data_IF_147704464066
#
_entry.id   IF_147704464066
#
_cell.length_a   1.000
_cell.length_b   1.000
_cell.length_c   1.000
_cell.angle_alpha   90.00
_cell.angle_beta   90.00
_cell.angle_gamma   90.00
#
_symmetry.space_group_name_H-M   'P 1'
#
loop_
_entity.id
_entity.type
_entity.pdbx_description
1 polymer ?
#
# COMPACT_ATOMS: atom_id res chain seq x y z
N UNK A 1 -21.97 -7.92 7.70
CA UNK A 1 -20.26 -7.72 7.72
C UNK A 1 -19.24 -7.37 7.23
N UNK A 2 -18.42 -6.33 7.00
CA UNK A 2 -17.36 -6.12 5.71
C UNK A 2 -16.40 -6.77 6.76
N UNK A 3 -15.27 -7.39 6.12
CA UNK A 3 -14.17 -7.83 7.09
C UNK A 3 -12.84 -7.42 5.78
N UNK A 4 -11.82 -6.42 6.74
CA UNK A 4 -10.62 -5.87 5.83
C UNK A 4 -9.42 -6.45 6.35
N UNK A 5 -8.13 -6.61 5.59
CA UNK A 5 -7.20 -6.67 6.22
C UNK A 5 -6.44 -5.60 5.92
N UNK A 6 -4.82 -6.21 5.91
CA UNK A 6 -3.92 -5.25 4.79
C UNK A 6 -3.24 -6.34 4.14
N UNK A 7 -2.15 -5.74 3.17
CA UNK A 7 -1.84 -6.32 2.02
C UNK A 7 -0.02 -6.22 2.60
N UNK A 8 -0.09 -6.17 3.53
CA UNK A 8 1.75 -6.23 4.07
C UNK A 8 2.63 -6.69 3.52
N UNK A 9 2.48 -8.11 3.80
CA UNK A 9 3.40 -9.36 3.09
C UNK A 9 2.35 -9.99 2.31
N UNK A 10 1.44 -9.99 1.72
CA UNK A 10 0.94 -10.52 0.41
C UNK A 10 1.60 -9.76 -0.33
N UNK A 11 1.14 -8.70 -0.57
CA UNK A 11 1.56 -7.89 -1.93
C UNK A 11 3.28 -7.94 -2.29
N UNK A 12 4.12 -7.45 -1.11
CA UNK A 12 5.12 -7.31 -1.28
C UNK A 12 5.52 -8.94 -1.83
N UNK A 13 5.48 -10.06 -1.62
CA UNK A 13 5.74 -11.33 -1.48
C UNK A 13 5.38 -11.95 -2.89
N UNK A 14 4.35 -11.77 -3.26
CA UNK A 14 3.42 -12.59 -4.34
C UNK A 14 3.28 -11.13 -5.52
N UNK A 15 2.97 -10.41 -5.09
CA UNK A 15 2.54 -9.45 -6.26
C UNK A 15 1.04 -8.33 -5.75
N UNK A 16 -0.18 -8.28 -6.70
CA UNK A 16 -0.96 -7.77 -6.83
C UNK A 16 -1.83 -8.35 -7.08
N UNK A 17 -1.87 -9.06 -8.54
CA UNK A 17 -2.79 -10.18 -9.11
C UNK A 17 -2.94 -11.47 -8.13
N UNK A 18 -2.03 -12.30 -7.86
CA UNK A 18 -1.86 -13.28 -7.09
C UNK A 18 -2.08 -13.02 -5.62
N UNK A 19 -2.02 -11.54 -5.31
CA UNK A 19 -2.22 -11.51 -3.26
C UNK A 19 -3.33 -10.96 -3.57
N UNK A 20 -4.36 -10.80 -4.46
CA UNK A 20 -5.85 -10.34 -4.38
C UNK A 20 -6.79 -11.68 -4.57
N UNK A 21 -6.26 -12.82 -5.46
CA UNK A 21 -6.55 -13.95 -5.72
C UNK A 21 -6.54 -14.50 -4.14
N UNK A 22 -5.34 -14.38 -3.40
CA UNK A 22 -5.03 -14.94 -2.11
C UNK A 22 -6.18 -14.29 -0.85
N UNK A 23 -6.00 -13.37 -1.08
CA UNK A 23 -7.42 -12.03 -0.24
C UNK A 23 -8.59 -12.56 -0.05
N UNK A 24 -9.47 -12.63 -1.51
CA UNK A 24 -10.40 -13.46 -1.96
C UNK A 24 -10.97 -14.22 -1.98
N UNK A 25 -10.02 -15.59 -1.87
CA UNK A 25 -10.63 -16.87 -1.42
C UNK A 25 -10.85 -17.13 -0.08
N UNK A 26 -9.49 -16.31 0.80
CA UNK A 26 -10.19 -16.06 2.39
C UNK A 26 -10.74 -15.68 2.67
N UNK A 27 -11.58 -14.88 1.75
CA UNK A 27 -12.93 -14.33 1.96
C UNK A 27 -13.41 -13.13 2.44
N UNK A 28 -11.86 -12.26 2.22
CA UNK A 28 -12.17 -10.50 2.71
C UNK A 28 -13.17 -10.10 1.64
N UNK A 29 -13.53 -8.77 2.24
CA UNK A 29 -14.50 -7.61 1.51
C UNK A 29 -14.03 -6.73 0.76
N UNK A 30 -12.58 -6.10 1.67
CA UNK A 30 -12.13 -4.89 1.54
C UNK A 30 -10.25 -5.30 1.97
N UNK A 31 -9.91 -4.15 0.95
CA UNK A 31 -8.49 -3.99 1.93
C UNK A 31 -8.26 -2.74 2.22
N UNK A 32 -6.81 -2.89 3.26
CA UNK A 32 -5.69 -1.87 3.34
C UNK A 32 -4.62 -1.85 2.98
N UNK A 33 -4.61 -1.10 1.64
CA UNK A 33 -3.43 -0.88 1.02
C UNK A 33 -2.06 -0.69 1.91
N UNK A 34 -1.52 -1.12 2.32
CA UNK A 34 -0.13 -1.00 3.19
C UNK A 34 1.04 -0.45 2.29
N UNK A 35 1.73 0.53 2.48
CA UNK A 35 2.74 1.41 1.71
C UNK A 35 4.06 1.37 2.44
N UNK A 36 3.84 0.26 3.42
CA UNK A 36 5.12 -0.11 4.32
C UNK A 36 6.42 -0.74 3.42
N UNK A 37 6.49 -1.33 2.24
CA UNK A 37 7.28 -1.69 1.80
C UNK A 37 8.26 -0.21 1.20
N UNK A 38 7.84 0.90 0.79
CA UNK A 38 8.44 2.08 0.64
C UNK A 38 9.57 2.71 1.23
N UNK A 39 9.64 1.78 2.88
CA UNK A 39 10.45 2.92 3.86
C UNK A 39 11.75 1.56 4.03
N UNK A 40 11.66 0.39 2.97
CA UNK A 40 12.26 -0.84 2.89
C UNK A 40 13.15 -0.61 2.16
N UNK A 41 14.65 -0.77 2.33
CA UNK A 41 15.28 -1.37 1.71
C UNK A 41 15.62 -2.85 0.89
N UNK A 42 13.78 -3.32 1.45
CA UNK A 42 13.79 -4.44 1.28
C UNK A 42 13.08 -5.01 -0.47
N UNK A 43 13.96 -5.65 -1.10
CA UNK A 43 13.06 -5.92 -2.39
C UNK A 43 12.01 -6.12 -2.07
N UNK A 44 10.90 -5.90 -3.13
CA UNK A 44 9.42 -6.12 -3.01
C UNK A 44 9.12 -5.95 -4.52
N UNK A 45 8.16 -6.80 -5.13
CA UNK A 45 7.54 -6.65 -5.87
C UNK A 45 6.65 -5.53 -6.71
N UNK A 46 6.72 -4.84 -5.83
CA UNK A 46 6.07 -3.60 -5.82
C UNK A 46 7.00 -2.26 -6.00
N UNK A 47 8.62 -2.59 -5.18
CA UNK A 47 9.21 -1.43 -5.22
C UNK A 47 9.80 -1.30 -6.67
N UNK A 48 9.99 -1.59 -7.93
CA UNK A 48 9.79 -0.90 -9.17
C UNK A 48 8.76 -0.24 -9.94
N UNK A 49 7.72 -0.22 -9.33
CA UNK A 49 6.91 0.12 -10.22
C UNK A 49 6.67 2.10 -9.89
N UNK A 50 6.57 2.06 -11.07
CA UNK A 50 6.36 3.65 -11.06
C UNK A 50 4.45 3.86 -10.51
N UNK A 51 4.37 5.33 -10.32
CA UNK A 51 2.88 5.92 -9.58
C UNK A 51 2.06 5.04 -10.41
N UNK A 52 2.22 5.77 -11.75
CA UNK A 52 1.01 5.10 -12.85
C UNK A 52 0.53 3.66 -12.94
N UNK A 53 1.67 2.97 -13.28
CA UNK A 53 1.63 1.65 -13.22
C UNK A 53 1.06 0.79 -11.92
N UNK A 54 1.38 1.68 -11.30
CA UNK A 54 0.97 1.17 -9.39
C UNK A 54 -0.53 1.07 -9.67
N UNK A 55 -1.10 2.35 -9.33
CA UNK A 55 -2.38 2.56 -9.24
C UNK A 55 -3.04 1.94 -10.49
N UNK A 56 -2.89 1.87 -11.79
CA UNK A 56 -3.67 1.28 -12.84
C UNK A 56 -3.91 -0.50 -12.26
N UNK A 57 -2.65 -1.07 -12.19
CA UNK A 57 -2.82 -2.47 -11.24
C UNK A 57 -3.22 -2.83 -10.28
N UNK A 58 -3.30 -1.67 -9.78
CA UNK A 58 -4.13 -1.70 -8.24
C UNK A 58 -6.09 -1.36 -8.65
N UNK A 59 -6.23 -0.29 -9.23
CA UNK A 59 -7.45 -0.53 -9.38
C UNK A 59 -8.06 -1.63 -10.64
N UNK A 60 -7.45 -2.12 -11.79
CA UNK A 60 -7.68 -3.31 -12.50
C UNK A 60 -7.94 -4.45 -11.59
N UNK A 61 -7.22 -4.84 -10.82
CA UNK A 61 -7.11 -6.04 -9.45
C UNK A 61 -8.13 -6.00 -8.54
N UNK A 62 -8.44 -4.52 -8.18
CA UNK A 62 -9.51 -4.35 -7.42
C UNK A 62 -10.73 -4.37 -8.07
N UNK A 63 -10.94 -4.09 -9.21
CA UNK A 63 -12.07 -4.69 -9.96
C UNK A 63 -12.74 -6.06 -10.31
N UNK A 64 -10.94 -6.61 -10.63
CA UNK A 64 -11.23 -7.65 -11.16
C UNK A 64 -11.76 -8.83 -9.97
N UNK A 65 -11.63 -8.32 -9.13
CA UNK A 65 -11.76 -9.44 -7.91
C UNK A 65 -12.73 -9.05 -7.27
N UNK A 66 -13.13 -7.91 -7.37
CA UNK A 66 -14.65 -7.00 -6.43
C UNK A 66 -13.78 -6.74 -4.90
N UNK A 67 -12.64 -6.37 -4.63
CA UNK A 67 -12.36 -5.99 -3.66
C UNK A 67 -11.75 -4.95 -3.42
N UNK A 68 -12.39 -3.64 -3.21
CA UNK A 68 -12.11 -2.51 -2.93
C UNK A 68 -11.14 -1.72 -1.60
N UNK A 69 -10.48 -1.03 -2.11
CA UNK A 69 -9.51 -0.59 -1.16
C UNK A 69 -10.30 0.76 -0.01
N UNK A 70 -10.63 0.47 1.24
CA UNK A 70 -11.27 1.22 2.38
C UNK A 70 -10.21 1.89 2.74
N UNK A 71 -9.31 2.10 3.24
CA UNK A 71 -8.34 2.12 4.10
C UNK A 71 -6.81 1.93 3.44
N UNK A 72 -6.00 2.77 3.67
CA UNK A 72 -4.45 2.95 3.34
C UNK A 72 -3.47 3.25 4.40
N UNK A 73 -2.51 2.58 4.60
CA UNK A 73 -1.07 2.96 5.49
C UNK A 73 0.07 3.25 4.90
N UNK A 74 0.27 4.60 5.15
CA UNK A 74 1.74 5.15 5.11
C UNK A 74 2.99 4.58 5.24
N UNK A 75 4.16 4.96 4.73
CA UNK A 75 5.52 4.45 4.96
C UNK A 75 5.85 4.46 6.45
N UNK A 76 6.17 3.45 7.26
CA UNK A 76 6.73 3.89 8.19
C UNK A 76 8.15 3.27 8.67
N UNK A 77 8.47 4.10 9.53
CA UNK A 77 8.44 5.10 10.03
C UNK A 77 8.34 6.15 9.50
N UNK A 78 7.58 7.13 10.42
CA UNK A 78 7.29 8.67 9.00
C UNK A 78 8.60 9.23 9.62
N UNK A 79 9.46 9.64 10.43
CA UNK A 79 10.25 9.98 10.92
C UNK A 79 11.26 9.51 11.95
N UNK A 80 12.71 9.59 11.49
CA UNK A 80 13.77 9.06 13.06
C UNK A 80 14.90 10.55 12.94
N UNK A 81 14.52 10.26 14.41
CA UNK A 81 15.20 11.54 15.35
C UNK A 81 17.27 11.47 15.11
N UNK A 82 17.44 12.30 14.18
CA UNK A 82 18.77 12.68 13.71
C UNK A 82 19.20 12.25 12.83
N UNK A 83 17.79 11.43 11.73
CA UNK A 83 18.42 11.13 10.10
C UNK A 83 17.80 11.92 9.21
N UNK A 84 18.63 13.22 8.77
CA UNK A 84 18.11 13.87 8.19
C UNK A 84 18.19 12.98 6.93
N UNK A 85 18.41 12.44 6.10
CA UNK A 85 18.48 11.84 5.02
C UNK A 85 17.46 11.26 5.05
N UNK A 86 17.31 10.09 6.15
CA UNK A 86 15.49 9.49 6.02
C UNK A 86 14.98 10.15 5.91
N UNK A 87 14.74 11.19 6.41
CA UNK A 87 13.53 11.95 6.82
C UNK A 87 13.09 12.87 5.78
N UNK A 88 14.38 13.19 4.73
CA UNK A 88 13.98 13.27 3.49
C UNK A 88 13.31 12.68 2.56
N UNK A 89 13.64 11.61 2.41
CA UNK A 89 13.45 10.72 1.87
C UNK A 89 12.00 9.98 1.98
N UNK A 90 11.81 9.85 3.20
CA UNK A 90 10.62 9.62 3.97
C UNK A 90 9.19 10.34 3.70
N UNK A 91 9.69 11.87 3.85
CA UNK A 91 8.76 12.57 3.54
C UNK A 91 7.96 12.83 1.69
N UNK A 92 8.99 12.08 1.16
CA UNK A 92 8.88 12.03 0.06
C UNK A 92 7.40 11.01 -0.80
N UNK A 93 8.07 10.00 0.17
CA UNK A 93 7.07 8.88 0.05
C UNK A 93 5.80 9.09 0.68
N UNK A 94 5.96 9.48 2.27
CA UNK A 94 4.92 9.85 2.63
C UNK A 94 3.93 10.56 1.70
N UNK A 95 4.02 11.73 0.87
CA UNK A 95 3.14 12.73 -0.53
C UNK A 95 3.23 11.31 -1.34
N UNK A 96 3.47 10.62 -1.65
CA UNK A 96 3.67 9.51 -2.79
C UNK A 96 2.39 8.72 -2.13
N UNK A 97 2.41 8.43 -1.14
CA UNK A 97 1.56 7.31 -0.13
C UNK A 97 -0.04 8.05 -0.54
N UNK A 98 0.27 9.57 0.11
CA UNK A 98 -1.33 9.98 -0.13
C UNK A 98 -1.72 10.16 -1.48
N UNK A 99 -0.91 10.73 -2.26
CA UNK A 99 -1.84 10.26 -3.77
C UNK A 99 -2.42 9.38 -4.49
N UNK A 100 -1.66 7.92 -4.04
CA UNK A 100 -1.73 6.45 -4.44
C UNK A 100 -3.15 6.15 -3.37
N UNK A 101 -2.61 6.70 -2.53
CA UNK A 101 -4.37 6.47 -1.56
C UNK A 101 -5.93 6.68 -2.35
N UNK A 102 -5.59 8.03 -2.72
CA UNK A 102 -6.90 8.58 -3.10
C UNK A 102 -6.75 8.29 -4.37
N UNK A 103 -6.27 8.21 -4.94
CA UNK A 103 -6.55 7.70 -6.64
C UNK A 103 -7.07 6.50 -6.33
N UNK A 104 -6.79 5.19 -5.71
CA UNK A 104 -7.13 4.02 -5.83
C UNK A 104 -8.39 3.87 -4.86
N UNK A 105 -8.90 5.36 -4.11
CA UNK A 105 -10.23 5.49 -3.43
C UNK A 105 -10.42 5.01 -2.06
N UNK A 106 -9.15 5.20 -1.81
CA UNK A 106 -9.29 4.94 -0.09
C UNK A 106 -9.80 5.63 0.83
N UNK A 107 -10.78 5.88 1.56
CA UNK A 107 -11.22 7.10 2.31
C UNK A 107 -10.61 7.58 3.68
N UNK A 108 -9.63 6.59 3.49
CA UNK A 108 -8.77 7.57 4.87
C UNK A 108 -6.93 6.57 4.74
N UNK A 109 -6.11 7.34 5.06
CA UNK A 109 -4.56 6.36 5.05
C UNK A 109 -4.01 6.91 6.49
N UNK A 110 -3.77 5.81 7.04
CA UNK A 110 -3.09 6.14 8.59
C UNK A 110 -1.36 6.76 8.32
N UNK A 111 -1.18 7.37 8.82
CA UNK A 111 0.59 8.36 9.23
C UNK A 111 0.78 7.73 10.75
N UNK A 112 1.31 7.12 10.85
CA UNK A 112 2.16 6.70 12.47
C UNK A 112 3.09 7.71 12.77
N UNK A 113 3.14 8.48 13.66
CA UNK A 113 3.76 9.30 14.38
C UNK A 113 5.74 9.43 14.48
N UNK A 114 5.74 8.26 14.68
CA UNK A 114 7.31 7.81 14.87
C UNK A 114 7.23 6.33 14.59
#
# INVERSE_FOLDING_TARGET
MRISTQTDIIFPAFGIDEGMKIFKEAGFDALDFSMFYMNSSRESVLGNMGEDELVNKLLESSEKYSLPFNQAHAPFPSYRFGDEEYNKFVYEKLKLSIRIAGKIGASQIIVHPT
#
